data_IF_269293155321
#
_entry.id   IF_269293155321
#
_cell.length_a   1.000
_cell.length_b   1.000
_cell.length_c   1.000
_cell.angle_alpha   90.00
_cell.angle_beta   90.00
_cell.angle_gamma   90.00
#
_symmetry.space_group_name_H-M   'P 1'
#
loop_
_entity.id
_entity.type
_entity.pdbx_description
1 polymer ?
#
# COMPACT_ATOMS: atom_id res chain seq x y z
N UNK A 1 29.95 4.49 -11.71
CA UNK A 1 29.74 4.57 -11.70
C UNK A 1 28.80 4.04 -11.72
N UNK A 2 28.45 4.33 -11.72
CA UNK A 2 28.07 3.70 -11.85
C UNK A 2 26.88 3.37 -11.78
N UNK A 3 26.55 3.08 -11.62
CA UNK A 3 24.79 2.58 -11.44
C UNK A 3 24.69 2.71 -10.33
N UNK A 4 25.02 3.54 -9.74
CA UNK A 4 24.41 3.63 -8.64
C UNK A 4 23.74 4.86 -8.12
N UNK A 5 23.40 5.28 -9.14
CA UNK A 5 21.82 6.05 -9.10
C UNK A 5 21.02 5.50 -8.66
N UNK A 6 20.61 4.24 -8.14
CA UNK A 6 19.39 3.78 -7.85
C UNK A 6 18.55 4.95 -6.43
N UNK A 7 17.71 5.42 -6.76
CA UNK A 7 17.02 5.66 -6.07
C UNK A 7 16.49 5.15 -4.56
N UNK A 8 16.55 5.96 -3.66
CA UNK A 8 16.32 5.25 -2.46
C UNK A 8 14.96 4.61 -2.51
N UNK A 9 15.14 3.18 -1.83
CA UNK A 9 13.30 2.78 -1.56
C UNK A 9 12.09 4.12 -0.84
N UNK A 10 11.15 3.98 -1.59
CA UNK A 10 9.97 4.91 -0.99
C UNK A 10 8.89 3.64 -0.84
N UNK A 11 8.18 3.99 0.56
CA UNK A 11 7.10 2.98 1.09
C UNK A 11 6.06 4.21 1.83
N UNK A 12 4.98 4.15 1.07
CA UNK A 12 3.77 4.72 1.84
C UNK A 12 2.82 3.90 1.91
N UNK A 13 2.32 3.96 3.31
CA UNK A 13 0.91 3.01 3.70
C UNK A 13 0.11 4.30 3.43
N UNK A 14 -1.59 3.37 2.90
CA UNK A 14 -2.46 3.96 3.19
C UNK A 14 -3.92 3.39 3.58
N UNK A 15 -4.36 3.94 4.40
CA UNK A 15 -5.66 3.10 5.15
C UNK A 15 -6.65 3.51 4.38
N UNK A 16 -8.16 2.43 4.00
CA UNK A 16 -8.93 3.17 3.50
C UNK A 16 -10.59 2.01 4.28
N UNK A 17 -11.43 2.70 5.21
CA UNK A 17 -12.35 2.35 5.79
C UNK A 17 -13.72 2.69 5.12
N UNK A 18 -14.28 1.87 4.84
CA UNK A 18 -15.87 2.26 4.61
C UNK A 18 -16.68 3.10 4.58
N UNK A 19 -15.97 3.95 5.87
CA UNK A 19 -16.53 5.21 6.08
C UNK A 19 -16.05 6.45 5.90
N UNK A 20 -14.81 6.03 5.10
CA UNK A 20 -13.61 7.39 5.01
C UNK A 20 -14.52 7.75 3.33
N UNK A 21 -14.31 9.41 2.70
CA UNK A 21 -13.85 9.71 1.87
C UNK A 21 -13.22 8.88 1.04
N UNK A 22 -12.31 9.26 1.03
CA UNK A 22 -10.76 8.46 0.64
C UNK A 22 -9.71 8.12 1.07
N UNK A 23 -8.85 7.35 0.30
CA UNK A 23 -7.44 6.76 1.01
C UNK A 23 -6.83 8.00 1.81
N UNK A 24 -6.04 7.44 2.80
CA UNK A 24 -5.30 8.22 4.27
C UNK A 24 -4.26 8.03 3.94
N UNK A 25 -3.53 8.91 4.12
CA UNK A 25 -2.04 8.29 4.25
C UNK A 25 -1.27 7.87 5.51
N UNK A 26 -1.32 7.05 6.30
CA UNK A 26 -0.94 6.51 7.45
C UNK A 26 0.64 6.64 7.74
N UNK A 27 1.36 6.00 7.09
CA UNK A 27 3.08 6.10 6.84
C UNK A 27 3.49 6.20 5.82
N UNK A 28 4.43 7.03 6.01
CA UNK A 28 5.97 7.17 4.87
C UNK A 28 7.02 7.11 5.24
N UNK A 29 8.12 6.84 3.95
CA UNK A 29 9.18 6.64 4.74
C UNK A 29 10.20 6.53 3.31
N UNK A 30 11.17 6.62 3.52
CA UNK A 30 12.44 6.49 2.50
C UNK A 30 13.61 5.30 2.98
N UNK A 31 14.54 4.67 2.29
CA UNK A 31 15.57 4.29 2.80
C UNK A 31 15.15 3.16 3.43
N UNK A 32 15.70 3.39 4.75
CA UNK A 32 15.64 2.14 5.79
C UNK A 32 14.35 2.26 6.67
N UNK A 33 13.59 3.18 6.81
CA UNK A 33 12.75 3.38 7.25
C UNK A 33 11.61 2.91 6.08
N UNK A 34 11.50 2.65 4.41
CA UNK A 34 10.89 2.44 3.79
C UNK A 34 10.97 0.69 3.72
N UNK A 35 12.04 0.16 4.00
CA UNK A 35 12.38 -1.21 4.40
C UNK A 35 11.07 -1.63 5.44
N UNK A 36 11.27 -0.53 6.83
CA UNK A 36 10.69 -1.03 7.85
C UNK A 36 9.02 -1.29 7.89
N UNK A 37 8.72 -0.22 7.23
CA UNK A 37 7.26 0.13 6.72
C UNK A 37 6.88 -1.93 5.77
N UNK A 38 7.37 -1.77 4.55
CA UNK A 38 7.04 -2.61 4.08
C UNK A 38 7.29 -4.00 4.67
N UNK A 39 8.32 -4.57 5.69
CA UNK A 39 8.89 -5.66 6.35
C UNK A 39 7.54 -5.41 7.57
N UNK A 40 7.35 -4.46 8.11
CA UNK A 40 6.26 -4.50 9.04
C UNK A 40 4.26 -4.68 8.33
N UNK A 41 4.55 -3.91 7.06
CA UNK A 41 3.63 -4.72 6.27
C UNK A 41 3.08 -5.98 6.10
N UNK A 42 4.50 -6.62 6.12
CA UNK A 42 4.09 -8.12 5.31
C UNK A 42 4.22 -9.04 6.58
N UNK A 43 4.53 -8.78 7.70
CA UNK A 43 4.34 -9.49 9.28
C UNK A 43 3.04 -9.04 9.39
N UNK A 44 2.45 -8.05 9.36
CA UNK A 44 0.87 -7.86 9.31
C UNK A 44 -0.34 -8.63 8.38
N UNK A 45 0.28 -8.92 7.46
CA UNK A 45 -0.38 -9.03 6.32
C UNK A 45 -1.00 -8.24 5.06
N UNK A 46 -0.44 -7.03 5.33
CA UNK A 46 -1.29 -6.45 4.14
C UNK A 46 -0.65 -5.71 2.92
N UNK A 47 -1.29 -6.20 2.16
CA UNK A 47 -0.92 -6.33 0.70
C UNK A 47 -0.19 -5.26 0.31
N UNK A 48 1.39 -5.54 -0.16
CA UNK A 48 2.53 -4.40 -0.69
C UNK A 48 2.27 -4.57 -2.45
N UNK A 49 2.22 -3.44 -2.72
CA UNK A 49 2.10 -3.32 -4.41
C UNK A 49 3.05 -2.30 -4.93
N UNK A 50 3.84 -2.54 -5.90
CA UNK A 50 4.97 -1.88 -6.21
C UNK A 50 4.82 -1.05 -7.24
N UNK A 51 5.32 0.57 -6.84
CA UNK A 51 4.76 1.45 -7.86
C UNK A 51 6.07 2.52 -7.67
N UNK A 52 7.08 2.62 -8.20
CA UNK A 52 7.65 3.73 -7.67
C UNK A 52 7.24 5.40 -7.84
N UNK A 53 6.66 5.09 -8.93
CA UNK A 53 5.95 6.71 -9.44
C UNK A 53 4.88 7.08 -8.53
N UNK A 54 3.86 6.11 -8.34
CA UNK A 54 3.14 6.20 -7.38
C UNK A 54 3.40 6.51 -6.27
N UNK A 55 4.41 5.66 -5.80
CA UNK A 55 4.67 5.90 -4.20
C UNK A 55 5.56 7.29 -3.96
N UNK A 56 6.41 7.66 -5.14
CA UNK A 56 6.87 9.56 -5.53
C UNK A 56 5.98 9.96 -4.79
N UNK A 57 4.57 10.30 -6.27
CA UNK A 57 3.76 10.69 -5.59
C UNK A 57 3.05 10.94 -4.29
N UNK A 58 2.50 9.61 -4.13
CA UNK A 58 2.05 9.80 -2.89
C UNK A 58 2.82 10.48 -1.72
N UNK A 59 4.15 9.80 -1.69
CA UNK A 59 5.16 10.50 -0.60
C UNK A 59 4.75 12.16 -0.22
N UNK A 60 4.66 13.11 -1.13
CA UNK A 60 4.09 13.98 -0.89
C UNK A 60 3.46 14.69 -0.57
N UNK A 61 2.64 13.67 0.01
CA UNK A 61 1.22 13.59 0.89
C UNK A 61 1.80 13.81 2.21
N UNK A 62 1.13 14.56 3.34
CA UNK A 62 1.71 14.25 4.52
C UNK A 62 0.56 13.32 5.59
N UNK A 63 1.47 12.91 6.61
CA UNK A 63 0.59 11.77 6.88
C UNK A 63 -0.69 12.47 7.63
N UNK A 64 -2.08 11.32 7.62
CA UNK A 64 -3.28 11.82 7.74
C UNK A 64 -3.73 12.69 6.65
N UNK A 65 -3.08 12.95 5.84
CA UNK A 65 -4.12 13.64 4.87
C UNK A 65 -4.80 11.86 3.44
N UNK A 66 -5.74 12.90 3.48
CA UNK A 66 -6.79 12.48 2.36
C UNK A 66 -5.71 12.50 0.73
N UNK A 67 -5.80 11.25 -0.38
CA UNK A 67 -5.21 11.16 -1.42
C UNK A 67 -6.25 12.07 -2.04
N UNK A 68 -5.67 13.09 -3.09
CA UNK A 68 -6.17 13.78 -3.86
C UNK A 68 -6.70 13.27 -4.73
N UNK A 69 -8.34 13.88 -5.24
CA UNK A 69 -8.85 13.09 -6.81
C UNK A 69 -8.34 12.67 -7.62
N UNK A 70 -7.21 13.50 -8.10
CA UNK A 70 -5.97 13.26 -9.27
C UNK A 70 -5.99 11.90 -9.10
N UNK A 71 -5.87 10.88 -8.38
CA UNK A 71 -5.14 9.54 -7.53
C UNK A 71 -5.98 8.51 -7.42
N UNK A 72 -7.32 8.97 -8.12
CA UNK A 72 -8.25 8.42 -7.06
C UNK A 72 -8.61 6.75 -8.40
N UNK A 73 -8.18 7.15 -8.77
CA UNK A 73 -8.68 5.70 -10.36
C UNK A 73 -7.63 5.40 -10.01
N UNK A 74 -6.31 5.26 -10.02
CA UNK A 74 -5.18 4.58 -9.82
C UNK A 74 -4.85 3.87 -8.31
N UNK A 75 -5.22 4.65 -7.30
CA UNK A 75 -5.62 3.98 -6.24
C UNK A 75 -6.77 3.02 -6.05
N UNK A 76 -7.90 3.25 -6.73
CA UNK A 76 -8.69 2.38 -6.92
C UNK A 76 -8.83 1.54 -7.48
N UNK A 77 -8.30 1.26 -8.47
CA UNK A 77 -7.49 -0.10 -8.99
C UNK A 77 -6.55 -1.04 -8.15
N UNK A 78 -5.83 -0.34 -7.35
CA UNK A 78 -4.65 -1.37 -6.48
C UNK A 78 -5.91 -1.97 -5.30
N UNK A 79 -6.54 -0.73 -4.90
CA UNK A 79 -7.90 -1.35 -4.01
C UNK A 79 -8.39 -2.85 -4.10
N UNK A 80 -8.49 -2.40 -5.59
CA UNK A 80 -9.66 -3.79 -5.85
C UNK A 80 -9.01 -4.84 -6.33
N UNK A 81 -8.11 -4.82 -6.59
CA UNK A 81 -6.66 -5.99 -6.41
C UNK A 81 -6.70 -6.85 -5.14
N UNK A 82 -6.39 -5.65 -4.22
CA UNK A 82 -6.40 -6.10 -3.05
C UNK A 82 -7.40 -7.11 -2.19
N UNK A 83 -8.60 -6.13 -2.55
CA UNK A 83 -9.86 -6.60 -1.93
C UNK A 83 -10.00 -8.02 -2.43
N UNK A 84 -9.83 -8.38 -3.96
CA UNK A 84 -9.62 -9.38 -4.54
C UNK A 84 -8.77 -10.95 -4.17
N UNK A 85 -7.80 -11.06 -3.60
CA UNK A 85 -6.89 -11.44 -3.37
C UNK A 85 -7.66 -11.70 -1.79
N UNK A 86 -7.80 -10.81 -1.09
CA UNK A 86 -8.60 -11.15 0.38
C UNK A 86 -9.27 -12.46 0.34
N UNK A 87 -10.52 -11.66 -0.51
CA UNK A 87 -11.53 -12.41 -0.65
C UNK A 87 -11.00 -14.15 -1.45
N UNK A 88 -10.43 -14.17 -1.76
CA UNK A 88 -9.63 -15.65 -2.21
C UNK A 88 -8.97 -16.18 -1.10
N UNK A 89 -8.16 -15.40 -0.28
CA UNK A 89 -7.52 -16.02 1.06
C UNK A 89 -8.85 -16.64 2.18
N UNK A 90 -9.55 -16.00 1.74
CA UNK A 90 -10.82 -15.89 2.94
C UNK A 90 -11.60 -17.17 2.33
N UNK A 91 -12.22 -17.40 1.36
CA UNK A 91 -12.59 -19.14 1.00
C UNK A 91 -11.39 -19.93 1.13
N UNK A 92 -10.64 -19.80 0.95
CA UNK A 92 -9.25 -20.70 1.12
C UNK A 92 -9.46 -21.25 2.26
N UNK A 93 -9.81 -20.16 3.54
CA UNK A 93 -9.59 -20.60 4.90
C UNK A 93 -10.79 -21.25 4.92
N UNK A 94 -12.33 -21.00 4.49
CA UNK A 94 -13.46 -21.48 4.95
C UNK A 94 -13.10 -23.03 4.39
N UNK A 95 -12.56 -22.88 3.51
CA UNK A 95 -12.54 -24.55 2.99
C UNK A 95 -11.46 -25.46 3.49
N UNK A 96 -10.63 -25.07 4.05
CA UNK A 96 -10.12 -25.70 5.08
C UNK A 96 -10.88 -25.73 6.45
N UNK A 97 -11.82 -25.07 6.92
CA UNK A 97 -12.33 -25.37 8.19
C UNK A 97 -13.17 -26.29 8.09
N UNK A 98 -13.70 -26.51 7.07
CA UNK A 98 -14.76 -27.37 6.71
C UNK A 98 -14.49 -28.80 7.02
N UNK A 99 -13.40 -29.09 6.88
CA UNK A 99 -12.77 -30.44 7.00
C UNK A 99 -12.74 -30.63 8.35
#
# INVERSE_FOLDING_TARGET
>A
MTGKEQKPKQAVALSYDLDDDAPKVVATGKGALAEKIIEEAKQAKVPVHKDSKLADTLSRLEIGELIPPELYEVVAEILVFVDQMDRIRAKMEQANKKK
#
